data_IF_200908258172
#
_entry.id   IF_200908258172
#
_cell.length_a   1.000
_cell.length_b   1.000
_cell.length_c   1.000
_cell.angle_alpha   90.00
_cell.angle_beta   90.00
_cell.angle_gamma   90.00
#
_symmetry.space_group_name_H-M   'P 1'
#
loop_
_entity.id
_entity.type
_entity.pdbx_description
1 polymer ?
#
# COMPACT_ATOMS: atom_id res chain seq x y z
N UNK A 1 -34.68 5.22 50.01
CA UNK A 1 -33.26 5.78 49.41
C UNK A 1 -32.64 4.89 49.18
N UNK A 2 -32.20 4.11 49.77
CA UNK A 2 -30.74 2.79 49.18
C UNK A 2 -30.88 2.56 47.66
N UNK A 3 -32.57 1.98 47.35
CA UNK A 3 -32.53 1.64 46.23
C UNK A 3 -32.17 3.00 45.06
N UNK A 4 -32.89 4.19 45.34
CA UNK A 4 -32.38 5.34 44.63
C UNK A 4 -30.99 5.44 44.02
N UNK A 5 -30.31 5.17 45.55
CA UNK A 5 -28.70 5.76 45.44
C UNK A 5 -28.30 4.34 44.07
N UNK A 6 -28.47 3.10 44.21
CA UNK A 6 -28.24 2.29 43.77
C UNK A 6 -28.62 2.61 42.30
N UNK A 7 -29.53 2.69 41.61
CA UNK A 7 -30.20 3.35 40.66
C UNK A 7 -29.50 4.05 40.20
N UNK A 8 -29.10 5.20 40.56
CA UNK A 8 -27.70 6.14 40.13
C UNK A 8 -26.43 5.79 40.36
N UNK A 9 -26.14 5.48 40.83
CA UNK A 9 -25.01 4.38 40.67
C UNK A 9 -24.83 3.85 39.28
N UNK A 10 -25.89 3.19 39.21
CA UNK A 10 -26.15 1.98 38.01
C UNK A 10 -26.25 3.01 36.51
N UNK A 11 -26.80 4.18 36.53
CA UNK A 11 -27.16 5.26 35.70
C UNK A 11 -25.52 6.11 35.33
N UNK A 12 -24.92 6.29 36.39
CA UNK A 12 -23.24 6.32 36.30
C UNK A 12 -22.72 5.72 35.76
N UNK A 13 -22.45 4.62 36.14
CA UNK A 13 -21.31 3.74 35.45
C UNK A 13 -22.05 3.87 33.60
N UNK A 14 -23.50 3.53 33.50
CA UNK A 14 -23.11 3.32 32.68
C UNK A 14 -22.84 4.73 31.12
N UNK A 15 -23.01 5.77 31.94
CA UNK A 15 -22.93 7.33 31.41
C UNK A 15 -21.29 7.36 30.95
N UNK A 16 -20.61 6.48 32.10
CA UNK A 16 -18.93 6.45 32.05
C UNK A 16 -18.40 5.43 30.87
N UNK A 17 -19.23 4.59 30.73
CA UNK A 17 -18.81 3.40 29.93
C UNK A 17 -18.77 4.00 28.42
N UNK A 18 -20.08 5.07 28.21
CA UNK A 18 -20.17 5.44 26.88
C UNK A 18 -19.72 6.25 26.30
N UNK A 19 -19.08 7.77 27.12
CA UNK A 19 -17.78 8.71 26.81
C UNK A 19 -16.48 7.82 26.64
N UNK A 20 -16.04 6.32 27.57
CA UNK A 20 -15.25 5.80 26.93
C UNK A 20 -14.94 5.30 25.86
N UNK A 21 -15.69 5.42 25.27
CA UNK A 21 -15.77 4.63 23.52
C UNK A 21 -15.98 5.49 22.40
N UNK A 22 -15.37 6.90 22.89
CA UNK A 22 -15.29 7.72 21.57
C UNK A 22 -14.12 6.86 21.15
N UNK A 23 -14.43 6.05 19.80
CA UNK A 23 -13.26 6.11 18.71
C UNK A 23 -12.57 7.09 18.19
N UNK A 24 -11.44 7.29 18.58
CA UNK A 24 -10.52 8.24 17.97
C UNK A 24 -9.88 7.67 16.74
N UNK A 25 -10.69 7.99 15.49
CA UNK A 25 -10.20 7.92 14.33
C UNK A 25 -8.67 8.04 14.70
N UNK A 26 -7.78 7.67 13.36
CA UNK A 26 -6.46 7.76 13.74
C UNK A 26 -5.95 7.22 12.42
N UNK A 27 -5.55 8.19 11.53
CA UNK A 27 -4.65 8.09 10.36
C UNK A 27 -3.38 7.19 10.40
N UNK A 28 -3.04 6.46 9.88
CA UNK A 28 -2.24 5.55 9.48
C UNK A 28 -1.32 5.79 8.01
N UNK A 29 -0.03 5.88 8.26
CA UNK A 29 0.86 6.53 7.27
C UNK A 29 1.96 5.13 7.09
N UNK A 30 2.41 4.55 6.20
CA UNK A 30 3.50 4.00 5.72
C UNK A 30 4.03 4.50 4.82
N UNK A 31 5.57 4.36 4.84
CA UNK A 31 6.48 4.99 4.40
C UNK A 31 8.04 3.81 4.51
N UNK A 32 8.37 4.46 3.68
CA UNK A 32 10.09 4.33 3.40
C UNK A 32 10.95 5.39 3.67
N UNK A 33 12.13 4.99 3.81
CA UNK A 33 13.39 5.82 4.76
C UNK A 33 14.74 5.24 3.20
N UNK A 34 15.47 6.53 2.94
CA UNK A 34 16.80 6.69 1.75
C UNK A 34 16.04 5.93 0.78
N UNK A 35 16.44 5.01 0.01
CA UNK A 35 15.95 4.55 -0.95
C UNK A 35 15.04 3.08 -0.50
N UNK A 36 14.66 3.10 0.16
CA UNK A 36 13.75 2.27 0.90
C UNK A 36 14.98 0.44 1.65
N UNK A 37 15.86 0.65 1.66
CA UNK A 37 16.94 -0.34 1.64
C UNK A 37 16.38 -0.82 3.40
N UNK A 38 15.75 -0.37 4.62
CA UNK A 38 15.67 -0.98 5.47
C UNK A 38 13.74 -1.15 5.64
N UNK A 39 13.30 -0.46 4.72
CA UNK A 39 12.06 -1.48 4.97
C UNK A 39 10.80 -0.94 5.17
N UNK A 40 9.87 -1.33 5.58
CA UNK A 40 8.40 -0.89 5.82
C UNK A 40 8.44 0.45 7.13
N UNK A 41 8.52 1.53 7.11
CA UNK A 41 7.70 2.05 8.56
C UNK A 41 6.75 2.91 8.51
N UNK A 42 5.81 2.88 9.66
CA UNK A 42 4.40 3.39 10.20
C UNK A 42 4.92 4.31 10.82
N UNK A 43 3.97 5.14 11.14
CA UNK A 43 3.30 6.63 11.57
C UNK A 43 1.94 6.33 11.51
N UNK A 44 1.48 7.36 13.01
CA UNK A 44 0.38 7.34 13.13
C UNK A 44 -0.03 9.08 13.33
N UNK A 45 -1.41 9.33 12.99
CA UNK A 45 -1.71 10.81 13.36
C UNK A 45 -3.04 10.77 13.72
N UNK A 46 -3.43 11.93 14.62
CA UNK A 46 -5.06 12.02 15.08
C UNK A 46 -5.90 13.44 14.30
N UNK A 47 -4.54 13.90 13.46
CA UNK A 47 -5.61 15.33 12.45
C UNK A 47 -4.89 14.99 11.17
N UNK A 48 -3.99 13.93 10.69
CA UNK A 48 -3.11 14.08 9.42
C UNK A 48 -2.40 14.99 8.72
N UNK A 49 -2.13 15.93 9.93
CA UNK A 49 -0.93 17.33 9.62
C UNK A 49 0.33 16.73 10.57
N UNK A 50 0.31 16.57 11.32
CA UNK A 50 1.24 15.84 12.79
C UNK A 50 1.41 13.99 12.72
N UNK A 51 2.48 13.97 12.18
CA UNK A 51 2.97 12.12 12.31
C UNK A 51 3.59 12.06 13.25
N UNK A 52 3.76 11.10 14.05
CA UNK A 52 4.48 10.73 14.84
C UNK A 52 4.44 8.86 14.34
N UNK A 53 6.53 8.81 14.45
CA UNK A 53 6.46 7.52 13.78
C UNK A 53 6.79 6.64 15.00
N UNK A 54 5.90 5.30 14.62
CA UNK A 54 5.69 4.10 15.12
C UNK A 54 7.39 3.13 16.07
N UNK A 55 7.27 2.43 16.55
CA UNK A 55 8.40 1.73 16.84
C UNK A 55 9.84 2.02 16.95
N UNK A 56 9.72 3.67 17.68
CA UNK A 56 11.03 4.61 17.29
C UNK A 56 11.65 4.72 16.14
N UNK A 57 10.67 4.70 15.28
CA UNK A 57 10.97 5.15 13.53
C UNK A 57 12.12 3.79 13.46
N UNK A 58 11.92 2.53 13.65
CA UNK A 58 12.25 1.09 13.00
C UNK A 58 11.93 0.50 12.13
N UNK A 59 12.11 0.14 11.24
CA UNK A 59 11.61 -0.78 10.29
C UNK A 59 10.96 -1.77 10.85
N UNK A 60 9.70 -1.79 10.25
CA UNK A 60 8.44 -3.28 10.53
C UNK A 60 8.74 -4.70 9.47
N UNK A 61 9.40 -4.22 8.23
CA UNK A 61 9.41 -5.61 7.53
C UNK A 61 10.64 -5.21 6.58
N UNK A 62 11.40 -5.83 6.81
CA UNK A 62 13.05 -5.99 5.85
C UNK A 62 12.59 -5.75 4.49
N UNK A 63 13.11 -5.66 3.39
CA UNK A 63 12.85 -6.28 1.84
C UNK A 63 13.60 -7.64 1.86
N UNK A 64 12.81 -8.60 1.39
CA UNK A 64 13.87 -10.24 0.96
C UNK A 64 13.70 -10.48 -0.64
N UNK A 65 12.64 -9.53 -1.17
CA UNK A 65 12.22 -10.16 -2.83
C UNK A 65 13.35 -9.31 -3.58
N UNK A 66 13.44 -9.73 -5.24
CA UNK A 66 14.58 -9.23 -5.98
C UNK A 66 15.65 -9.10 -5.39
N UNK A 67 16.78 -8.53 -6.59
CA UNK A 67 18.03 -8.74 -6.10
C UNK A 67 18.61 -7.58 -5.53
N UNK A 68 17.81 -6.40 -5.50
CA UNK A 68 17.93 -5.03 -4.92
C UNK A 68 17.50 -4.56 -4.15
N UNK A 69 16.45 -5.98 -3.09
CA UNK A 69 15.66 -5.78 -2.25
C UNK A 69 15.48 -4.49 -1.45
N UNK A 70 14.47 -3.85 -2.25
CA UNK A 70 14.73 -2.42 -1.75
C UNK A 70 12.42 -2.72 -1.45
N UNK A 71 12.16 -1.76 -0.73
CA UNK A 71 10.95 -1.27 -0.17
C UNK A 71 10.54 -0.14 -0.15
N UNK A 72 9.84 0.35 -1.58
CA UNK A 72 9.69 2.09 -1.28
C UNK A 72 8.22 1.79 -1.94
N UNK A 73 7.87 3.02 -1.76
CA UNK A 73 6.39 3.51 -1.84
C UNK A 73 5.18 2.32 -1.31
N UNK A 74 5.09 1.96 -0.50
CA UNK A 74 4.52 0.80 0.26
C UNK A 74 3.10 1.69 0.57
N UNK A 75 2.15 0.41 -0.13
CA UNK A 75 0.66 0.88 -0.37
C UNK A 75 0.03 -0.01 0.71
N UNK A 76 -0.18 -0.06 1.26
CA UNK A 76 -1.37 -0.62 2.08
C UNK A 76 -2.99 -0.37 2.54
N UNK A 77 -3.93 -1.65 2.35
CA UNK A 77 -5.04 -1.22 2.21
C UNK A 77 -5.78 -2.46 3.47
N UNK A 78 -6.39 -2.22 3.84
CA UNK A 78 -7.70 -3.37 4.77
C UNK A 78 -8.41 -3.78 3.36
N UNK A 79 -8.46 -4.99 2.96
CA UNK A 79 -9.06 -6.04 2.41
C UNK A 79 -10.18 -6.45 2.91
N UNK A 80 -11.45 -7.05 1.98
CA UNK A 80 -13.08 -7.30 2.40
C UNK A 80 -12.31 -8.87 3.31
N UNK A 81 -11.44 -9.38 2.89
CA UNK A 81 -10.98 -10.81 4.25
C UNK A 81 -10.05 -10.43 5.41
N UNK A 82 -10.14 -9.09 5.31
CA UNK A 82 -10.24 -8.29 6.83
C UNK A 82 -8.52 -8.56 7.02
N UNK A 83 -7.66 -9.35 6.01
CA UNK A 83 -6.58 -9.13 6.08
C UNK A 83 -5.77 -7.67 5.68
N UNK A 84 -4.57 -6.74 6.25
CA UNK A 84 -3.78 -5.84 5.73
C UNK A 84 -2.97 -6.32 4.21
N UNK A 85 -3.31 -5.78 3.00
CA UNK A 85 -2.63 -5.86 1.98
C UNK A 85 -1.28 -5.18 1.62
N UNK A 86 -0.35 -5.32 1.04
CA UNK A 86 0.71 -4.24 0.94
C UNK A 86 0.98 -4.82 -0.25
N UNK A 87 1.41 -3.83 -1.05
CA UNK A 87 2.21 -3.63 -2.16
C UNK A 87 3.32 -2.47 -2.11
N UNK A 88 5.06 -2.47 -2.96
CA UNK A 88 5.51 -1.81 -2.77
C UNK A 88 6.33 -2.09 -4.38
N UNK A 89 7.59 -1.20 -4.42
CA UNK A 89 8.46 -0.91 -5.35
C UNK A 89 9.57 -1.82 -4.81
N UNK A 90 10.16 -3.04 -5.67
CA UNK A 90 11.45 -3.44 -5.16
C UNK A 90 12.88 -3.37 -5.73
N UNK A 91 12.92 -2.40 -6.75
CA UNK A 91 13.73 -2.19 -7.80
C UNK A 91 13.80 -1.12 -8.68
N UNK A 92 14.42 0.20 -8.69
CA UNK A 92 15.01 0.65 -9.78
C UNK A 92 14.55 -0.01 -11.66
N UNK A 93 15.05 -1.24 -12.05
CA UNK A 93 14.66 -2.18 -12.65
C UNK A 93 14.38 -3.10 -13.13
N UNK A 94 13.47 -3.28 -12.04
CA UNK A 94 12.68 -5.07 -11.80
C UNK A 94 11.37 -4.78 -12.72
N UNK A 95 10.85 -5.82 -13.34
CA UNK A 95 9.62 -6.33 -13.36
C UNK A 95 8.27 -6.52 -12.72
N UNK A 96 8.45 -6.10 -11.97
CA UNK A 96 7.79 -6.76 -11.01
C UNK A 96 7.91 -5.56 -9.47
N UNK A 97 6.34 -6.13 -8.50
CA UNK A 97 6.42 -5.43 -7.38
C UNK A 97 6.51 -6.56 -6.13
N UNK A 98 6.12 -6.19 -4.99
CA UNK A 98 6.24 -6.68 -3.62
C UNK A 98 4.78 -6.82 -3.48
N UNK A 99 4.72 -7.99 -3.08
CA UNK A 99 3.16 -8.21 -2.28
C UNK A 99 3.45 -9.13 -0.76
N UNK A 100 2.84 -8.77 0.08
CA UNK A 100 3.03 -9.34 1.57
C UNK A 100 1.81 -8.82 1.86
N UNK A 101 1.08 -9.90 2.72
CA UNK A 101 -0.24 -9.57 4.08
C UNK A 101 -0.03 -9.76 5.61
N UNK A 102 -0.95 -9.08 6.34
CA UNK A 102 -0.83 -9.18 7.75
C UNK A 102 -2.28 -9.05 7.88
N UNK A 103 -2.40 -9.22 9.55
CA UNK A 103 -2.97 -9.33 10.12
C UNK A 103 -3.56 -8.65 11.17
N UNK A 104 -1.82 -7.87 11.73
CA UNK A 104 -2.29 -6.62 12.44
C UNK A 104 -0.78 -5.74 12.21
N UNK A 105 -0.44 -5.70 11.02
CA UNK A 105 0.63 -4.58 10.77
C UNK A 105 1.51 -4.64 11.19
N UNK A 106 1.90 -6.15 11.99
CA UNK A 106 3.13 -6.44 12.53
C UNK A 106 3.71 -7.08 12.19
N UNK A 107 2.94 -8.59 11.87
CA UNK A 107 3.44 -9.56 11.84
C UNK A 107 2.86 -9.86 10.33
N UNK A 108 3.99 -10.14 9.43
CA UNK A 108 3.72 -10.06 7.83
C UNK A 108 4.44 -11.31 7.27
N UNK A 109 3.42 -11.70 6.52
CA UNK A 109 3.55 -13.18 5.49
C UNK A 109 4.83 -13.02 4.96
N UNK A 110 5.42 -14.17 4.19
CA UNK A 110 6.07 -14.16 3.54
C UNK A 110 6.09 -14.02 1.66
N UNK A 111 6.89 -13.09 2.02
CA UNK A 111 7.21 -11.92 0.89
C UNK A 111 6.70 -12.37 -0.47
N UNK A 112 6.28 -12.03 -1.39
CA UNK A 112 5.97 -12.55 -3.04
C UNK A 112 6.43 -11.23 -3.77
N UNK A 113 7.62 -12.03 -4.77
CA UNK A 113 7.77 -10.87 -6.04
C UNK A 113 6.07 -11.61 -6.81
N UNK A 114 5.91 -9.91 -7.20
CA UNK A 114 4.67 -10.55 -8.38
C UNK A 114 5.15 -9.65 -10.21
N UNK A 115 5.35 -10.71 -10.62
CA UNK A 115 6.18 -10.36 -11.93
C UNK A 115 5.02 -9.85 -12.98
N UNK A 116 4.50 -8.56 -12.70
CA UNK A 116 3.44 -8.11 -13.14
C UNK A 116 4.09 -7.55 -14.85
N UNK A 117 4.94 -7.07 -14.90
CA UNK A 117 5.87 -6.82 -16.28
C UNK A 117 6.31 -7.72 -17.02
N UNK A 118 6.47 -8.71 -16.69
CA UNK A 118 7.53 -9.66 -17.17
C UNK A 118 7.16 -10.00 -18.38
N UNK A 119 5.96 -10.31 -18.83
CA UNK A 119 5.92 -10.48 -20.38
C UNK A 119 6.28 -9.02 -21.49
N UNK A 120 6.37 -8.10 -20.65
CA UNK A 120 6.81 -6.94 -21.70
C UNK A 120 8.21 -7.26 -21.81
N UNK A 121 9.08 -7.06 -23.08
CA UNK A 121 10.07 -7.12 -23.27
C UNK A 121 10.94 -5.56 -23.04
N UNK A 122 10.05 -4.25 -23.31
CA UNK A 122 10.32 -3.53 -23.50
C UNK A 122 10.08 -2.86 -21.98
N UNK A 123 9.61 -3.38 -21.35
CA UNK A 123 9.69 -2.72 -19.53
C UNK A 123 10.63 -2.43 -18.63
N UNK A 124 11.01 -1.31 -18.43
CA UNK A 124 11.93 -0.40 -17.69
C UNK A 124 12.16 -0.50 -16.36
N UNK A 125 10.83 -0.79 -15.92
CA UNK A 125 10.66 -0.63 -14.27
C UNK A 125 9.62 -0.76 -14.03
N UNK A 126 9.22 -1.03 -12.30
CA UNK A 126 7.64 -0.96 -12.24
C UNK A 126 7.37 -0.09 -10.89
N UNK A 127 7.31 0.68 -10.88
CA UNK A 127 7.19 2.03 -9.49
C UNK A 127 6.73 2.06 -9.12
N UNK A 128 6.18 2.66 -8.07
CA UNK A 128 4.67 3.00 -6.95
C UNK A 128 3.68 2.43 -7.74
N UNK A 129 4.18 1.28 -6.98
CA UNK A 129 2.84 0.41 -6.84
C UNK A 129 1.26 0.88 -5.96
N UNK A 130 0.32 0.87 -6.14
CA UNK A 130 -0.98 1.07 -5.29
C UNK A 130 -1.90 -0.01 -5.34
N UNK A 131 -3.06 -0.25 -4.34
CA UNK A 131 -4.40 -0.83 -4.45
C UNK A 131 -5.48 -0.81 -3.89
N UNK A 132 -6.20 -1.09 -4.65
CA UNK A 132 -7.19 -0.53 -3.99
C UNK A 132 -8.49 -2.00 -4.53
N UNK A 133 -9.65 -1.60 -3.67
CA UNK A 133 -10.87 -2.67 -3.38
C UNK A 133 -12.06 -2.34 -3.90
N UNK A 134 -12.48 -2.59 -4.65
CA UNK A 134 -14.17 -2.83 -5.12
C UNK A 134 -14.84 -3.62 -4.65
N UNK A 135 -15.92 -2.95 -4.02
CA UNK A 135 -16.60 -3.73 -2.84
C UNK A 135 -17.90 -4.58 -3.65
N UNK A 136 -17.87 -3.51 -5.22
CA UNK A 136 -19.28 -4.17 -5.97
C UNK A 136 -18.72 -5.80 -7.20
N UNK A 137 -17.64 -5.70 -8.01
CA UNK A 137 -17.07 -6.39 -8.45
C UNK A 137 -16.19 -7.21 -7.52
N UNK A 138 -16.03 -7.29 -6.06
CA UNK A 138 -15.33 -8.04 -5.44
C UNK A 138 -13.72 -8.17 -5.82
N UNK A 139 -13.38 -7.50 -6.49
CA UNK A 139 -12.11 -7.33 -7.26
C UNK A 139 -11.07 -6.40 -6.74
N UNK A 140 -9.93 -6.94 -6.25
CA UNK A 140 -8.68 -5.97 -6.34
C UNK A 140 -7.96 -5.36 -7.63
N UNK A 141 -7.69 -3.90 -7.63
CA UNK A 141 -6.76 -3.39 -8.39
C UNK A 141 -5.39 -3.11 -8.15
N UNK A 142 -4.46 -3.35 -8.75
CA UNK A 142 -3.16 -3.62 -8.42
C UNK A 142 -2.70 -2.32 -9.63
N UNK A 143 -1.99 -1.00 -9.25
CA UNK A 143 -1.63 -0.30 -10.85
C UNK A 143 -0.06 0.49 -10.04
N UNK A 144 0.29 0.61 -11.20
CA UNK A 144 1.86 1.23 -11.62
C UNK A 144 2.27 2.23 -12.07
N UNK A 145 3.13 2.42 -12.09
CA UNK A 145 4.08 3.44 -13.19
C UNK A 145 4.90 2.38 -13.90
N UNK A 146 5.24 2.24 -15.20
CA UNK A 146 5.89 1.71 -16.16
C UNK A 146 6.21 2.29 -17.42
N UNK A 147 7.51 2.76 -17.78
CA UNK A 147 8.46 3.45 -18.76
C UNK A 147 8.61 1.96 -19.65
N UNK A 148 8.08 1.96 -21.42
CA UNK A 148 8.25 0.46 -21.72
C UNK A 148 8.77 1.42 -23.25
N UNK A 149 10.19 0.92 -23.44
CA UNK A 149 11.02 1.24 -24.75
C UNK A 149 10.30 1.19 -25.87
N UNK A 150 10.61 2.16 -26.48
CA UNK A 150 9.95 2.20 -27.69
C UNK A 150 8.58 2.40 -27.69
N UNK A 151 7.58 2.41 -26.90
CA UNK A 151 6.57 3.15 -26.88
C UNK A 151 5.90 4.70 -26.37
N UNK A 152 5.04 5.17 -26.51
CA UNK A 152 4.49 6.71 -26.59
C UNK A 152 5.81 7.33 -26.73
N UNK A 153 6.42 7.43 -27.88
CA UNK A 153 7.48 8.08 -28.52
C UNK A 153 7.26 9.43 -28.46
N UNK A 154 5.94 10.05 -29.18
CA UNK A 154 4.95 11.37 -29.25
C UNK A 154 5.48 12.18 -28.14
N UNK A 155 6.06 11.13 -26.91
CA UNK A 155 5.95 12.18 -25.42
C UNK A 155 6.97 11.90 -24.77
N UNK A 156 8.32 11.19 -25.57
CA UNK A 156 9.38 10.46 -25.19
C UNK A 156 10.42 12.14 -24.06
N UNK A 157 10.50 12.11 -23.20
CA UNK A 157 11.02 12.83 -22.79
C UNK A 157 12.83 12.92 -23.15
N UNK A 158 13.56 13.73 -23.40
CA UNK A 158 14.95 13.67 -23.12
C UNK A 158 15.45 13.95 -22.05
N UNK A 159 14.63 14.63 -21.00
CA UNK A 159 15.55 14.58 -19.04
C UNK A 159 15.10 13.15 -18.53
N UNK A 160 15.44 13.16 -17.39
CA UNK A 160 15.09 11.90 -16.13
C UNK A 160 15.62 10.96 -17.31
N UNK A 161 17.09 10.27 -17.97
CA UNK A 161 17.17 9.46 -18.45
C UNK A 161 16.01 8.71 -19.31
N UNK A 162 15.64 9.65 -20.19
CA UNK A 162 14.28 9.28 -20.94
C UNK A 162 13.05 8.34 -20.18
N UNK A 163 12.95 8.18 -19.11
CA UNK A 163 12.14 7.58 -18.75
C UNK A 163 10.14 8.64 -19.47
N UNK A 164 9.60 7.89 -19.67
CA UNK A 164 8.18 8.13 -20.12
C UNK A 164 7.20 7.06 -20.00
N UNK A 165 6.89 6.97 -18.36
CA UNK A 165 5.61 6.40 -17.76
C UNK A 165 4.25 6.22 -18.29
N UNK A 166 3.65 5.06 -18.12
CA UNK A 166 2.56 5.03 -18.42
C UNK A 166 1.39 4.36 -17.11
N UNK A 167 0.49 4.56 -16.66
CA UNK A 167 -0.13 4.04 -15.50
C UNK A 167 -0.81 2.09 -16.30
N UNK A 168 0.07 1.00 -15.35
CA UNK A 168 -0.76 -0.16 -15.71
C UNK A 168 -1.16 -0.84 -14.46
N UNK A 169 -2.26 -1.86 -15.13
CA UNK A 169 -3.23 -2.03 -13.82
C UNK A 169 -2.71 -4.04 -14.09
N UNK A 170 -2.79 -4.84 -13.06
CA UNK A 170 -3.86 -5.94 -12.88
C UNK A 170 -5.16 -5.90 -12.09
N UNK A 171 -5.58 -7.06 -12.31
CA UNK A 171 -6.95 -7.34 -11.17
C UNK A 171 -6.63 -8.83 -10.59
N UNK A 172 -7.33 -9.07 -9.20
CA UNK A 172 -7.43 -10.16 -8.71
C UNK A 172 -8.38 -10.14 -7.61
N UNK A 173 -8.69 -11.02 -7.10
CA UNK A 173 -9.36 -11.46 -6.72
C UNK A 173 -9.29 -12.16 -5.27
N UNK A 174 -8.12 -12.64 -4.91
CA UNK A 174 -7.52 -13.88 -3.82
C UNK A 174 -5.74 -13.73 -4.06
N UNK A 175 -4.84 -12.66 -4.69
CA UNK A 175 -3.92 -12.79 -4.45
C UNK A 175 -2.64 -14.30 -5.10
N UNK A 176 -3.00 -14.32 -5.68
CA UNK A 176 -3.10 -15.48 -6.77
C UNK A 176 -2.84 -15.82 -7.94
N UNK A 177 -4.30 -15.61 -8.48
CA UNK A 177 -4.57 -15.17 -9.70
C UNK A 177 -4.43 -13.86 -10.17
N UNK A 178 -3.99 -13.67 -11.11
CA UNK A 178 -3.89 -12.34 -11.62
C UNK A 178 -4.32 -12.18 -13.56
N UNK A 179 -4.82 -11.01 -13.57
CA UNK A 179 -5.56 -10.44 -15.00
C UNK A 179 -3.93 -10.88 -15.70
N UNK A 180 -4.71 -10.52 -17.10
CA UNK A 180 -3.37 -10.02 -17.90
C UNK A 180 -3.40 -8.20 -17.43
N UNK A 181 -2.14 -7.83 -17.78
CA UNK A 181 -1.52 -6.43 -17.71
C UNK A 181 -2.19 -5.66 -18.30
N UNK A 182 -3.01 -4.98 -18.39
CA UNK A 182 -3.07 -3.64 -19.15
C UNK A 182 -2.26 -2.51 -18.92
N UNK A 183 -3.33 -1.16 -20.36
CA UNK A 183 -2.57 0.24 -19.62
C UNK A 183 -3.90 0.61 -18.92
N UNK A 184 -3.76 1.33 -17.91
CA UNK A 184 -4.94 2.14 -17.03
C UNK A 184 -5.71 3.23 -17.93
N UNK A 185 -4.17 3.88 -17.63
CA UNK A 185 -4.65 5.63 -18.12
C UNK A 185 -3.59 5.88 -19.51
N UNK A 186 -3.73 6.68 -20.22
CA UNK A 186 -3.09 7.44 -21.26
C UNK A 186 -3.20 8.86 -21.35
N UNK A 187 -2.67 10.10 -20.82
CA UNK A 187 -3.32 11.24 -21.10
C UNK A 187 -2.49 12.01 -22.15
N UNK A 188 -1.58 11.19 -23.50
CA UNK A 188 -1.26 11.90 -24.22
C UNK A 188 0.15 12.72 -23.29
N UNK A 189 0.75 12.56 -22.11
CA UNK A 189 1.65 12.43 -21.53
C UNK A 189 2.40 11.86 -20.41
N UNK A 190 3.85 11.79 -20.05
CA UNK A 190 4.14 11.45 -19.10
C UNK A 190 3.67 12.12 -17.96
N UNK A 191 3.34 10.61 -17.13
CA UNK A 191 2.61 10.04 -16.09
C UNK A 191 3.75 9.95 -15.00
#
# INVERSE_FOLDING_TARGET
MKKLIYLSLLLLSVILNTQAQSKKEIYLFAYFKGNGEDGLHLAYSTDAYKWAALKNDQSFLTPTVSNDKLMRDPCIIRGADGLFHMVWTVSWKDKGIGYASSTDLIHWNEQQFLPVMAKEDGARNTWAPEITYDNSTKTYMIYWATTIKDKFNETASTEESGYNHRMYYVTTKDFKTFSETKLLYDPGFNV
#
